data_IF_507042322159
#
_entry.id   IF_507042322159
#
_cell.length_a   1.000
_cell.length_b   1.000
_cell.length_c   1.000
_cell.angle_alpha   90.00
_cell.angle_beta   90.00
_cell.angle_gamma   90.00
#
_symmetry.space_group_name_H-M   'P 1'
#
loop_
_entity.id
_entity.type
_entity.pdbx_description
1 polymer ?
#
# COMPACT_ATOMS: atom_id res chain seq x y z
N UNK A 1 -8.51 2.66 -15.13
CA UNK A 1 -7.69 2.27 -14.08
C UNK A 1 -6.74 3.43 -13.61
N UNK A 2 -6.26 3.62 -12.63
CA UNK A 2 -5.41 4.43 -11.45
C UNK A 2 -4.32 3.86 -11.16
N UNK A 3 -3.09 4.52 -10.87
CA UNK A 3 -1.57 4.11 -10.68
C UNK A 3 -1.57 4.56 -9.43
N UNK A 4 -0.62 4.13 -8.42
CA UNK A 4 -0.46 4.27 -7.53
C UNK A 4 1.03 3.79 -6.98
N UNK A 5 2.08 4.65 -6.44
CA UNK A 5 3.37 4.07 -5.91
C UNK A 5 3.44 2.99 -4.54
N UNK A 6 4.34 2.10 -4.30
CA UNK A 6 4.36 1.59 -2.97
C UNK A 6 4.81 3.12 -2.08
N UNK A 7 5.13 3.97 -2.48
CA UNK A 7 6.05 5.19 -1.59
C UNK A 7 4.31 5.83 -1.28
N UNK A 8 4.16 5.93 -2.03
CA UNK A 8 2.17 6.43 -2.05
C UNK A 8 1.41 5.55 -0.83
N UNK A 9 1.85 4.65 -0.62
CA UNK A 9 1.05 3.77 0.07
C UNK A 9 1.92 3.47 1.72
N UNK A 10 3.06 4.14 1.77
CA UNK A 10 3.29 3.72 2.53
C UNK A 10 4.99 2.70 2.39
N UNK A 11 4.93 2.44 1.24
CA UNK A 11 6.50 1.47 1.30
C UNK A 11 7.45 2.39 1.05
N UNK A 12 8.72 1.66 0.02
CA UNK A 12 10.07 2.14 0.42
C UNK A 12 10.63 1.90 -1.09
N UNK A 13 9.65 1.94 -2.18
CA UNK A 13 10.12 2.33 -3.47
C UNK A 13 9.24 2.38 -4.22
N UNK A 14 9.27 3.01 -5.62
CA UNK A 14 8.34 4.05 -6.73
C UNK A 14 7.94 2.80 -7.54
N UNK A 15 7.59 1.57 -6.94
CA UNK A 15 6.92 0.47 -7.75
C UNK A 15 5.59 1.18 -8.16
N UNK A 16 4.99 0.97 -9.70
CA UNK A 16 4.12 1.45 -9.59
C UNK A 16 2.68 0.21 -9.50
N UNK A 17 1.60 0.65 -8.73
CA UNK A 17 0.90 -0.60 -8.84
C UNK A 17 -0.82 0.12 -9.36
N UNK A 18 -1.33 -0.38 -10.08
CA UNK A 18 -2.31 -0.21 -11.06
C UNK A 18 -3.47 -1.20 -10.39
N UNK A 19 -4.44 -0.46 -10.27
CA UNK A 19 -6.21 -0.98 -10.31
C UNK A 19 -7.09 0.00 -10.45
N UNK A 20 -8.01 -0.73 -10.43
CA UNK A 20 -9.34 0.11 -10.80
C UNK A 20 -10.06 0.76 -9.09
N UNK A 21 -9.89 0.24 -8.28
CA UNK A 21 -10.06 0.60 -6.97
C UNK A 21 -8.85 0.17 -5.81
N UNK A 22 -9.31 1.33 -5.07
CA UNK A 22 -7.85 1.25 -3.92
C UNK A 22 -7.71 0.09 -3.40
N UNK A 23 -8.70 -0.90 -3.48
CA UNK A 23 -8.93 -2.37 -2.39
C UNK A 23 -7.97 -2.91 -3.19
N UNK A 24 -7.68 -2.79 -4.93
CA UNK A 24 -6.87 -3.63 -5.47
C UNK A 24 -5.29 -3.28 -5.27
N UNK A 25 -5.23 -1.95 -5.66
CA UNK A 25 -3.74 -1.64 -5.03
C UNK A 25 -3.50 -1.82 -3.70
N UNK A 26 -4.23 -1.51 -2.88
CA UNK A 26 -3.82 -2.12 -0.92
C UNK A 26 -3.72 -3.78 -1.31
N UNK A 27 -3.99 -4.80 -2.06
CA UNK A 27 -4.04 -6.12 -2.12
C UNK A 27 -2.61 -6.38 -2.96
N UNK A 28 -2.46 -5.09 -3.68
CA UNK A 28 -1.36 -5.35 -4.79
C UNK A 28 0.07 -5.11 -3.66
N UNK A 29 -0.20 -3.86 -2.85
CA UNK A 29 1.28 -3.58 -2.47
C UNK A 29 1.36 -4.44 -1.61
N UNK A 30 0.23 -5.32 -0.55
CA UNK A 30 0.74 -6.38 0.65
C UNK A 30 1.18 -7.50 0.00
N UNK A 31 1.23 -7.84 -1.26
CA UNK A 31 2.03 -8.44 -1.97
C UNK A 31 3.24 -8.37 -2.19
N UNK A 32 3.19 -7.07 -2.77
CA UNK A 32 4.34 -6.44 -3.11
C UNK A 32 5.58 -6.66 -1.60
N UNK A 33 5.05 -6.17 -0.75
CA UNK A 33 5.84 -5.80 0.77
C UNK A 33 6.31 -7.11 1.02
N UNK A 34 5.28 -8.13 0.98
CA UNK A 34 5.84 -9.67 1.33
C UNK A 34 6.72 -10.44 0.56
N UNK A 35 6.86 -10.07 -0.63
CA UNK A 35 7.09 -10.17 -1.62
C UNK A 35 8.77 -9.79 -1.65
N UNK A 36 8.58 -8.41 -1.33
CA UNK A 36 10.15 -8.07 -1.16
C UNK A 36 11.23 -8.37 -0.30
N UNK A 37 10.17 -8.36 1.47
CA UNK A 37 10.82 -8.91 2.23
C UNK A 37 11.53 -10.36 2.25
N UNK A 38 10.51 -11.05 1.76
CA UNK A 38 11.15 -13.07 1.55
C UNK A 38 12.20 -12.78 0.56
N UNK A 39 12.51 -11.56 -0.27
CA UNK A 39 13.51 -11.91 -1.19
C UNK A 39 14.76 -11.27 -0.36
N UNK A 40 14.92 -10.32 0.99
CA UNK A 40 15.62 -10.06 1.75
C UNK A 40 15.75 -8.51 1.73
N UNK A 41 14.85 -7.68 1.13
CA UNK A 41 15.26 -6.34 0.46
C UNK A 41 14.70 -5.99 2.47
N UNK A 42 15.59 -5.55 3.20
CA UNK A 42 15.40 -4.65 4.37
C UNK A 42 14.48 -3.43 4.38
N UNK A 43 14.97 -2.58 3.43
CA UNK A 43 14.02 -1.60 2.84
C UNK A 43 12.92 -1.49 3.24
N UNK A 44 11.87 -2.55 2.47
CA UNK A 44 10.72 -3.09 3.00
C UNK A 44 10.24 -3.53 4.50
N UNK A 45 10.73 -3.77 4.96
CA UNK A 45 10.92 -4.60 6.44
C UNK A 45 9.84 -3.88 6.99
N UNK A 46 10.08 -2.42 7.39
CA UNK A 46 9.14 -1.33 7.89
C UNK A 46 7.75 -1.56 7.43
N UNK A 47 7.56 -1.13 6.52
CA UNK A 47 6.86 -0.79 5.93
C UNK A 47 5.67 -2.15 5.81
N UNK A 48 6.27 -3.39 5.88
CA UNK A 48 5.61 -4.78 6.34
C UNK A 48 5.27 -4.68 7.34
N UNK A 49 5.77 -4.41 8.62
CA UNK A 49 5.65 -4.06 10.04
C UNK A 49 4.17 -3.51 10.30
N UNK A 50 4.01 -1.49 9.68
CA UNK A 50 3.39 -0.83 10.02
C UNK A 50 1.93 -1.60 9.21
N UNK A 51 1.84 -2.67 7.84
CA UNK A 51 0.97 -3.03 7.12
C UNK A 51 -0.26 -3.79 7.96
N UNK A 52 1.15 -5.10 8.48
CA UNK A 52 0.97 -5.67 9.69
C UNK A 52 0.22 -5.30 11.14
N UNK A 53 0.63 -4.00 11.35
CA UNK A 53 0.62 -3.47 12.47
C UNK A 53 -1.47 -2.69 11.74
N UNK A 54 -1.66 -2.37 10.79
CA UNK A 54 -2.91 -1.71 10.80
C UNK A 54 -3.90 -2.58 10.69
N UNK A 55 -3.68 -4.08 10.76
CA UNK A 55 -4.68 -5.08 10.99
C UNK A 55 -4.80 -5.59 12.21
N UNK A 56 -3.71 -4.81 13.01
CA UNK A 56 -3.83 -5.15 14.77
C UNK A 56 -4.51 -4.17 15.25
N UNK A 57 -4.52 -2.84 14.72
CA UNK A 57 -4.84 -1.93 15.13
C UNK A 57 -6.14 -0.99 14.62
N UNK A 58 -7.29 -2.35 14.28
CA UNK A 58 -8.47 -1.27 13.29
C UNK A 58 -8.73 -0.04 13.45
N UNK A 59 -9.01 0.63 14.23
CA UNK A 59 -9.02 2.24 14.63
C UNK A 59 -7.63 2.57 13.91
N UNK A 60 -7.14 2.63 13.95
CA UNK A 60 -5.35 3.31 13.35
C UNK A 60 -5.27 2.97 11.69
N UNK A 61 -6.00 1.66 11.42
CA UNK A 61 -5.80 0.68 10.20
C UNK A 61 -6.87 1.79 9.29
N UNK A 62 -8.01 1.59 9.52
CA UNK A 62 -9.47 2.48 9.15
C UNK A 62 -8.78 3.86 8.85
N UNK A 63 -8.63 4.57 9.79
CA UNK A 63 -7.62 5.54 9.64
C UNK A 63 -7.45 6.21 8.44
N UNK A 64 -6.12 4.84 7.83
CA UNK A 64 -5.14 5.08 6.85
C UNK A 64 -5.65 4.61 5.75
N UNK A 65 -6.93 3.57 5.75
CA UNK A 65 -7.62 2.71 4.66
C UNK A 65 -8.58 4.00 4.08
N UNK A 66 -9.14 5.08 4.69
CA UNK A 66 -9.98 6.25 4.80
C UNK A 66 -9.13 7.30 3.61
N UNK A 67 -8.24 7.65 4.17
CA UNK A 67 -7.19 8.52 3.62
C UNK A 67 -6.63 7.61 2.34
N UNK A 68 -6.09 6.78 2.27
CA UNK A 68 -5.79 6.19 0.92
C UNK A 68 -7.33 5.67 -0.08
N UNK A 69 -7.58 5.52 0.12
CA UNK A 69 -9.47 5.80 -0.54
C UNK A 69 -9.50 7.42 -1.28
N UNK A 70 -9.63 8.29 -0.45
CA UNK A 70 -9.62 9.07 -0.83
C UNK A 70 -8.69 9.95 -1.69
N UNK A 71 -7.52 9.50 -1.34
CA UNK A 71 -6.04 10.13 -2.26
C UNK A 71 -6.09 9.03 -3.45
N UNK A 72 -6.39 7.77 -3.69
CA UNK A 72 -7.17 7.12 -4.83
C UNK A 72 -7.77 8.05 -5.59
N UNK A 73 -9.00 8.26 -5.07
CA UNK A 73 -10.07 8.82 -5.65
C UNK A 73 -9.91 10.09 -6.57
N UNK A 74 -8.75 11.18 -5.70
CA UNK A 74 -8.27 12.30 -6.20
C UNK A 74 -7.03 11.99 -7.54
N UNK A 75 -6.95 10.51 -7.98
CA UNK A 75 -6.28 10.48 -8.72
C UNK A 75 -6.66 10.62 -10.24
N UNK A 76 -6.12 10.89 -11.54
CA UNK A 76 -6.57 11.20 -12.88
C UNK A 76 -6.78 9.19 -13.30
N UNK A 77 -7.79 9.08 -14.16
CA UNK A 77 -7.44 7.50 -14.69
C UNK A 77 -6.65 7.80 -16.12
N UNK A 78 -5.57 6.57 -15.58
CA UNK A 78 -4.90 6.42 -16.33
C UNK A 78 -4.99 6.61 -17.97
#
# INVERSE_FOLDING_TARGET
MKTMTCQQLGGACDLQLRGETADEVINLQDKHLREAVAAGDTAHEPALKDMKGRWKHPIKGMGWYKDTKREFAELPED
#
